data_IF_797291328548
#
_entry.id   IF_797291328548
#
_cell.length_a   1.000
_cell.length_b   1.000
_cell.length_c   1.000
_cell.angle_alpha   90.00
_cell.angle_beta   90.00
_cell.angle_gamma   90.00
#
_symmetry.space_group_name_H-M   'P 1'
#
loop_
_entity.id
_entity.type
_entity.pdbx_description
1 polymer ?
#
# COMPACT_ATOMS: atom_id res chain seq x y z
N UNK A 1 -12.99 -2.54 -17.96
CA UNK A 1 -12.15 -3.60 -18.06
C UNK A 1 -11.73 -4.30 -19.33
N UNK A 2 -10.68 -4.92 -19.72
CA UNK A 2 -9.81 -5.45 -20.56
C UNK A 2 -10.62 -7.09 -21.68
N UNK A 3 -11.43 -7.48 -20.46
CA UNK A 3 -12.05 -9.00 -21.06
C UNK A 3 -13.45 -8.80 -21.05
N UNK A 4 -13.93 -8.74 -22.10
CA UNK A 4 -15.59 -8.86 -23.01
C UNK A 4 -16.64 -9.83 -22.04
N UNK A 5 -15.84 -11.08 -21.65
CA UNK A 5 -16.39 -11.87 -20.70
C UNK A 5 -16.54 -11.55 -19.26
N UNK A 6 -15.50 -11.10 -18.54
CA UNK A 6 -15.38 -10.45 -17.55
C UNK A 6 -16.70 -9.19 -17.32
N UNK A 7 -16.21 -8.45 -18.19
CA UNK A 7 -17.53 -7.27 -18.38
C UNK A 7 -18.67 -8.09 -18.51
N UNK A 8 -19.65 -8.50 -19.49
CA UNK A 8 -20.73 -9.19 -19.32
C UNK A 8 -20.86 -9.44 -17.75
N UNK A 9 -20.19 -10.66 -17.12
CA UNK A 9 -20.44 -11.59 -15.55
C UNK A 9 -20.98 -10.24 -14.76
N UNK A 10 -20.27 -8.82 -14.71
CA UNK A 10 -20.10 -8.15 -13.70
C UNK A 10 -21.42 -7.21 -14.07
N UNK A 11 -21.75 -6.54 -15.33
CA UNK A 11 -22.96 -6.07 -16.07
C UNK A 11 -24.19 -6.86 -15.11
N UNK A 12 -23.87 -7.86 -15.52
CA UNK A 12 -25.49 -8.82 -15.69
C UNK A 12 -25.20 -9.01 -13.49
N UNK A 13 -24.43 -9.40 -13.02
CA UNK A 13 -24.11 -9.50 -11.69
C UNK A 13 -24.89 -8.31 -10.78
N UNK A 14 -24.43 -7.09 -10.96
CA UNK A 14 -24.60 -5.85 -10.95
C UNK A 14 -25.69 -4.94 -11.32
N UNK A 15 -26.37 -5.36 -12.51
CA UNK A 15 -27.00 -4.55 -13.08
C UNK A 15 -26.73 -3.54 -13.59
N UNK A 16 -25.84 -3.23 -14.12
CA UNK A 16 -24.98 -2.33 -14.75
C UNK A 16 -25.24 -1.96 -16.48
N UNK A 17 -25.81 -0.68 -16.44
CA UNK A 17 -26.14 -0.33 -17.84
C UNK A 17 -25.20 -0.32 -18.47
N UNK A 18 -25.06 -0.80 -19.97
CA UNK A 18 -24.75 -0.85 -21.51
C UNK A 18 -23.84 0.19 -21.35
N UNK A 19 -24.73 1.15 -21.45
CA UNK A 19 -24.03 2.88 -21.43
C UNK A 19 -23.01 3.19 -20.22
N UNK A 20 -23.00 2.24 -19.10
CA UNK A 20 -21.69 2.47 -18.18
C UNK A 20 -20.67 1.49 -18.35
N UNK A 21 -20.40 0.44 -19.12
CA UNK A 21 -19.99 -0.28 -19.63
C UNK A 21 -17.88 0.07 -20.58
N UNK A 22 -17.20 0.04 -19.90
CA UNK A 22 -16.03 1.02 -20.60
C UNK A 22 -14.73 -0.23 -20.45
N UNK A 23 -14.03 -0.24 -21.77
CA UNK A 23 -12.91 -0.94 -21.55
C UNK A 23 -11.24 -0.09 -22.01
N UNK A 24 -10.71 -0.50 -22.78
CA UNK A 24 -9.31 -0.03 -22.08
C UNK A 24 -9.02 1.12 -23.58
N UNK A 25 -10.06 0.86 -24.63
CA UNK A 25 -10.06 1.90 -25.99
C UNK A 25 -11.05 2.96 -25.66
N UNK A 26 -11.92 3.00 -24.80
CA UNK A 26 -13.16 3.76 -24.53
C UNK A 26 -13.07 4.13 -23.30
N UNK A 27 -12.25 4.21 -22.45
CA UNK A 27 -11.96 4.62 -20.95
C UNK A 27 -12.42 5.84 -21.26
N UNK A 28 -11.88 6.81 -21.77
CA UNK A 28 -11.74 8.11 -21.74
C UNK A 28 -13.13 8.98 -21.89
N UNK A 29 -13.73 8.18 -22.84
CA UNK A 29 -15.47 8.56 -22.78
C UNK A 29 -15.94 8.63 -21.39
N UNK A 30 -15.86 8.43 -20.22
CA UNK A 30 -15.83 8.52 -19.15
C UNK A 30 -16.08 10.08 -18.54
N UNK A 31 -15.58 10.98 -19.61
CA UNK A 31 -15.32 12.50 -19.22
C UNK A 31 -16.96 12.79 -19.72
N UNK A 32 -17.80 12.31 -20.38
CA UNK A 32 -19.21 12.58 -20.90
C UNK A 32 -20.13 12.26 -20.21
N UNK A 33 -20.01 11.32 -18.68
CA UNK A 33 -20.51 10.58 -17.88
C UNK A 33 -20.42 11.14 -16.50
N UNK A 34 -21.83 12.14 -16.38
CA UNK A 34 -21.84 12.83 -15.07
C UNK A 34 -21.89 11.57 -13.71
N UNK A 35 -22.57 10.59 -14.09
CA UNK A 35 -22.98 9.78 -13.30
C UNK A 35 -21.86 9.08 -12.33
N UNK A 36 -20.80 9.11 -13.33
CA UNK A 36 -18.86 8.93 -12.31
C UNK A 36 -18.72 10.03 -11.46
N UNK A 37 -18.15 10.13 -10.70
CA UNK A 37 -17.32 10.64 -9.98
C UNK A 37 -15.84 10.42 -9.38
N UNK A 38 -16.00 9.76 -9.34
CA UNK A 38 -14.75 8.92 -8.62
C UNK A 38 -14.73 7.22 -9.80
N UNK A 39 -12.96 7.03 -10.52
CA UNK A 39 -12.78 6.06 -10.42
C UNK A 39 -11.62 4.87 -9.67
N UNK A 40 -12.00 4.18 -9.22
CA UNK A 40 -10.72 3.07 -8.78
C UNK A 40 -10.10 1.71 -9.76
N UNK A 41 -8.87 2.67 -9.67
CA UNK A 41 -7.75 1.74 -10.45
C UNK A 41 -7.67 0.71 -9.87
N UNK A 42 -7.54 -0.66 -10.41
CA UNK A 42 -7.34 -1.85 -10.03
C UNK A 42 -6.59 -2.75 -11.09
N UNK A 43 -5.61 -2.50 -11.31
CA UNK A 43 -4.81 -2.91 -12.63
C UNK A 43 -3.40 -3.61 -11.76
N UNK A 44 -2.28 -4.41 -12.50
CA UNK A 44 -1.25 -4.49 -12.41
C UNK A 44 -0.42 -2.94 -11.99
N UNK A 45 0.34 -2.99 -11.45
CA UNK A 45 1.46 -1.72 -11.18
C UNK A 45 1.59 -0.69 -11.66
N UNK A 46 2.12 -1.70 -13.12
CA UNK A 46 2.66 -1.13 -14.17
C UNK A 46 1.32 -0.18 -15.43
N UNK A 47 0.26 0.01 -15.06
CA UNK A 47 -0.96 0.21 -15.66
C UNK A 47 -1.74 1.40 -14.90
N UNK A 48 -0.94 1.35 -13.79
CA UNK A 48 -1.78 2.66 -12.13
C UNK A 48 -1.73 3.84 -13.18
N UNK A 49 -0.57 4.12 -13.56
CA UNK A 49 -0.09 5.39 -13.74
C UNK A 49 -0.68 6.28 -15.18
N UNK A 50 -1.15 5.35 -16.37
CA UNK A 50 -1.18 5.52 -17.53
C UNK A 50 -3.16 6.04 -16.97
N UNK A 51 -3.75 4.83 -16.56
CA UNK A 51 -5.11 5.24 -15.66
C UNK A 51 -5.51 5.81 -14.81
N UNK A 52 -4.56 6.52 -13.67
CA UNK A 52 -4.70 7.30 -12.78
C UNK A 52 -4.74 8.70 -13.79
N UNK A 53 -3.33 8.83 -14.66
CA UNK A 53 -3.84 10.24 -15.28
C UNK A 53 -4.69 10.59 -16.53
N UNK A 54 -4.93 9.49 -17.42
CA UNK A 54 -6.30 9.24 -17.71
C UNK A 54 -8.01 9.59 -16.96
N UNK A 55 -8.17 9.24 -15.66
CA UNK A 55 -9.08 9.23 -14.95
C UNK A 55 -8.99 10.88 -14.18
N UNK A 56 -8.43 11.24 -14.50
CA UNK A 56 -7.60 12.85 -13.62
C UNK A 56 -8.02 13.99 -15.02
N UNK A 57 -7.57 13.79 -16.06
CA UNK A 57 -7.90 14.30 -17.20
C UNK A 57 -9.26 14.29 -17.74
N UNK A 58 -9.86 13.35 -17.00
CA UNK A 58 -11.01 13.33 -17.62
C UNK A 58 -12.36 13.72 -16.26
N UNK A 59 -11.34 14.70 -15.93
CA UNK A 59 -12.57 15.63 -14.83
C UNK A 59 -12.99 14.45 -13.42
N UNK A 60 -12.13 13.37 -12.98
CA UNK A 60 -12.64 12.24 -12.10
C UNK A 60 -11.51 12.22 -11.01
N UNK A 61 -12.38 12.28 -9.51
CA UNK A 61 -11.63 11.70 -8.57
C UNK A 61 -10.95 10.65 -8.84
N UNK A 62 -10.18 10.02 -8.12
CA UNK A 62 -9.09 8.67 -8.64
C UNK A 62 -8.86 8.37 -7.31
N UNK A 63 -9.17 6.73 -7.03
CA UNK A 63 -8.62 5.89 -6.02
C UNK A 63 -7.60 4.85 -6.60
N UNK A 64 -6.51 4.54 -6.14
CA UNK A 64 -5.42 3.58 -6.95
C UNK A 64 -5.15 1.99 -5.82
N UNK A 65 -5.59 1.33 -6.42
CA UNK A 65 -4.75 0.16 -5.40
C UNK A 65 -3.47 0.42 -5.17
N UNK A 66 -3.06 -0.16 -4.19
CA UNK A 66 -1.36 -0.19 -3.54
C UNK A 66 -0.98 -1.45 -4.58
N UNK A 67 0.27 -1.43 -4.69
CA UNK A 67 1.39 -0.11 -4.56
C UNK A 67 1.20 0.80 -5.38
N UNK A 68 1.47 1.93 -5.08
CA UNK A 68 0.65 3.29 -6.15
C UNK A 68 1.03 3.18 -7.55
N UNK A 69 2.74 2.92 -7.78
CA UNK A 69 3.26 2.57 -9.06
C UNK A 69 4.74 1.86 -9.05
N UNK A 70 4.96 2.09 -10.33
CA UNK A 70 6.96 1.03 -10.30
C UNK A 70 7.72 1.94 -9.55
N UNK A 71 7.61 3.40 -10.25
CA UNK A 71 8.70 4.27 -9.72
C UNK A 71 8.32 5.46 -9.03
N UNK A 72 8.81 6.10 -8.02
CA UNK A 72 8.47 7.60 -7.63
C UNK A 72 8.43 8.70 -8.68
N UNK A 73 8.80 8.82 -10.27
CA UNK A 73 8.20 9.34 -11.16
C UNK A 73 7.28 9.07 -11.24
N UNK A 74 6.38 8.24 -11.52
CA UNK A 74 5.19 7.52 -11.93
C UNK A 74 4.12 8.55 -10.83
N UNK A 75 4.21 8.12 -9.15
CA UNK A 75 3.89 8.47 -8.47
C UNK A 75 3.33 9.94 -8.60
N UNK A 76 4.28 11.22 -8.80
CA UNK A 76 4.62 12.05 -9.30
C UNK A 76 3.92 12.59 -10.04
N UNK A 77 3.68 11.87 -11.11
CA UNK A 77 3.44 12.07 -12.32
C UNK A 77 1.38 11.85 -12.17
N UNK A 78 1.61 10.80 -11.47
CA UNK A 78 -0.23 10.90 -10.69
C UNK A 78 -0.88 11.93 -9.95
N UNK A 79 -0.37 12.40 -8.75
CA UNK A 79 -0.07 13.24 -8.17
C UNK A 79 -0.29 14.53 -8.78
N UNK A 80 0.31 15.10 -9.48
CA UNK A 80 0.29 16.14 -10.33
C UNK A 80 -0.82 16.19 -11.69
N UNK A 81 -0.92 14.92 -11.82
CA UNK A 81 -2.10 14.89 -12.64
C UNK A 81 -3.47 15.17 -12.21
N UNK A 82 -4.11 14.72 -11.14
CA UNK A 82 -5.06 14.65 -10.34
C UNK A 82 -5.10 16.37 -9.58
N UNK A 83 -3.86 16.78 -9.12
CA UNK A 83 -3.57 17.99 -8.54
C UNK A 83 -4.04 19.27 -9.59
N UNK A 84 -3.82 19.17 -11.03
CA UNK A 84 -3.82 20.15 -12.02
C UNK A 84 -5.32 19.89 -12.52
N UNK A 85 -6.04 18.78 -12.60
CA UNK A 85 -7.33 18.87 -12.89
C UNK A 85 -8.26 19.16 -11.45
N UNK A 86 -7.53 19.62 -10.51
CA UNK A 86 -8.28 19.96 -9.19
C UNK A 86 -9.42 18.43 -8.78
N UNK A 87 -8.82 17.87 -8.63
CA UNK A 87 -9.36 15.68 -8.34
C UNK A 87 -8.22 15.71 -7.23
N UNK A 88 -8.81 14.86 -6.50
CA UNK A 88 -8.09 13.85 -5.36
C UNK A 88 -7.45 12.88 -5.69
N UNK A 89 -6.30 12.08 -5.48
CA UNK A 89 -5.58 11.17 -5.24
C UNK A 89 -6.04 10.35 -3.73
N UNK A 90 -6.31 9.29 -4.09
CA UNK A 90 -6.22 8.05 -2.61
C UNK A 90 -6.00 7.02 -3.05
N UNK A 91 -5.22 6.48 -2.48
CA UNK A 91 -4.24 5.16 -2.34
C UNK A 91 -4.92 4.04 -1.58
N UNK A 92 -4.92 3.13 -2.00
CA UNK A 92 -5.78 1.76 -0.98
C UNK A 92 -4.89 1.23 -0.38
N UNK A 93 -4.50 2.09 0.91
CA UNK A 93 -4.12 1.89 1.99
C UNK A 93 -4.80 1.45 3.14
N UNK A 94 -5.64 0.00 2.42
CA UNK A 94 -6.65 -0.36 4.08
C UNK A 94 -6.57 -0.38 5.39
N UNK A 95 -5.22 -0.63 5.61
CA UNK A 95 -4.74 -0.65 7.52
C UNK A 95 -5.06 0.69 7.80
N UNK A 96 -4.56 1.52 6.83
CA UNK A 96 -4.78 2.86 7.79
C UNK A 96 -6.46 3.65 7.90
N UNK A 97 -7.47 2.72 7.25
CA UNK A 97 -8.27 2.86 8.08
C UNK A 97 -9.40 2.20 8.91
N UNK A 98 -8.50 1.03 9.30
CA UNK A 98 -8.88 0.00 9.99
C UNK A 98 -8.99 0.45 11.73
N UNK A 99 -10.06 0.04 12.26
CA UNK A 99 -10.13 0.77 14.00
C UNK A 99 -8.95 -0.02 14.75
N UNK A 100 -8.33 -1.34 14.16
CA UNK A 100 -7.31 -1.50 15.18
C UNK A 100 -5.95 -0.98 14.99
N UNK A 101 -5.79 -1.16 13.76
CA UNK A 101 -4.73 -0.09 13.31
C UNK A 101 -4.52 1.55 13.86
N UNK A 102 -5.38 2.58 13.97
CA UNK A 102 -6.08 3.46 14.08
C UNK A 102 -5.76 3.29 16.20
N UNK A 103 -5.71 2.30 17.01
CA UNK A 103 -5.91 1.84 17.61
C UNK A 103 -4.13 2.11 18.76
N UNK A 104 -3.75 1.54 17.46
CA UNK A 104 -2.42 1.02 17.74
C UNK A 104 -1.39 2.31 17.51
N UNK A 105 -1.99 3.06 16.54
CA UNK A 105 -1.49 4.59 16.42
C UNK A 105 -1.55 5.47 17.15
N UNK A 106 -2.67 5.53 18.06
CA UNK A 106 -3.21 6.35 19.13
C UNK A 106 -2.28 5.86 20.56
N UNK A 107 -1.61 4.69 20.90
CA UNK A 107 -1.32 4.47 21.57
C UNK A 107 0.27 4.88 21.44
N UNK A 108 0.78 4.50 20.52
CA UNK A 108 2.02 4.87 20.20
C UNK A 108 2.05 6.58 20.62
N UNK A 109 1.18 7.30 19.94
CA UNK A 109 1.20 8.97 20.06
C UNK A 109 0.78 9.32 21.44
N UNK A 110 0.16 8.66 22.24
CA UNK A 110 -0.14 8.95 23.64
C UNK A 110 1.05 9.70 24.49
N UNK A 111 2.55 9.05 23.97
CA UNK A 111 3.35 9.00 24.55
C UNK A 111 3.81 8.40 26.10
N UNK A 112 2.63 7.85 26.65
CA UNK A 112 2.99 6.67 27.62
C UNK A 112 3.80 5.53 27.55
N UNK A 113 4.69 5.27 26.65
CA UNK A 113 5.16 4.08 26.57
C UNK A 113 6.60 4.79 25.94
N UNK A 114 6.35 6.15 25.89
CA UNK A 114 8.32 6.96 26.29
C UNK A 114 8.75 6.94 24.51
N UNK A 115 9.94 6.93 24.25
CA UNK A 115 10.58 6.87 22.98
C UNK A 115 10.51 5.77 22.59
N UNK A 116 10.55 5.14 20.82
CA UNK A 116 10.24 4.80 20.24
C UNK A 116 11.83 4.17 20.02
N UNK A 117 12.37 2.91 20.33
CA UNK A 117 13.69 1.95 20.10
C UNK A 117 13.87 1.66 18.92
N UNK A 118 13.12 0.09 19.01
CA UNK A 118 13.19 -0.28 17.19
C UNK A 118 11.84 -0.90 17.18
N UNK A 119 11.97 -1.19 15.81
CA UNK A 119 10.43 -1.30 15.09
C UNK A 119 10.93 -2.76 14.09
N UNK A 120 10.02 -4.12 14.51
CA UNK A 120 10.22 -4.88 13.39
C UNK A 120 9.10 -5.48 12.76
N UNK A 121 8.96 -5.11 11.52
CA UNK A 121 7.48 -5.50 10.79
C UNK A 121 7.48 -6.69 9.58
N UNK A 122 7.24 -7.62 10.02
CA UNK A 122 7.01 -8.69 8.75
C UNK A 122 5.55 -8.93 8.37
N UNK A 123 5.60 -9.17 6.58
CA UNK A 123 4.14 -9.24 6.22
C UNK A 123 4.60 -10.62 5.10
N UNK A 124 3.85 -11.10 4.87
CA UNK A 124 4.38 -12.30 3.88
C UNK A 124 3.30 -13.72 3.82
N UNK A 125 3.18 -14.44 2.56
CA UNK A 125 2.64 -15.57 2.70
C UNK A 125 2.83 -16.66 1.63
N UNK A 126 2.61 -17.59 1.04
CA UNK A 126 3.28 -18.83 0.50
C UNK A 126 2.10 -18.19 -0.35
N UNK A 127 3.37 -17.69 -1.54
CA UNK A 127 2.49 -17.55 -3.37
C UNK A 127 2.68 -19.23 -4.01
N UNK A 128 1.50 -19.48 -3.92
CA UNK A 128 1.83 -20.59 -4.76
C UNK A 128 1.88 -20.89 -6.43
N UNK A 129 1.48 -19.65 -6.94
CA UNK A 129 0.89 -19.29 -8.82
C UNK A 129 2.39 -19.16 -8.69
N UNK A 130 2.91 -19.84 -10.22
CA UNK A 130 3.69 -19.17 -11.19
C UNK A 130 3.63 -18.37 -12.68
N UNK A 131 2.62 -18.12 -12.79
CA UNK A 131 2.50 -17.16 -13.61
C UNK A 131 1.41 -15.86 -13.22
N UNK A 132 1.87 -15.45 -12.40
CA UNK A 132 0.64 -14.07 -12.22
C UNK A 132 2.05 -12.93 -11.91
N UNK A 133 1.40 -11.67 -12.34
CA UNK A 133 1.96 -10.25 -12.66
C UNK A 133 2.66 -10.43 -11.55
N UNK A 134 2.48 -10.90 -10.18
CA UNK A 134 3.25 -10.54 -9.31
C UNK A 134 4.78 -11.01 -9.52
N UNK A 135 5.09 -12.11 -10.28
CA UNK A 135 6.00 -13.06 -10.80
C UNK A 135 6.95 -12.26 -11.99
N UNK A 136 6.69 -11.13 -12.60
CA UNK A 136 6.55 -10.21 -13.65
C UNK A 136 7.02 -8.60 -13.57
N UNK A 137 8.66 -8.70 -14.04
CA UNK A 137 9.04 -7.12 -13.54
C UNK A 137 8.75 -6.45 -14.47
N UNK A 138 8.12 -6.53 -15.70
CA UNK A 138 7.69 -5.47 -16.52
C UNK A 138 6.11 -5.04 -16.26
N UNK A 139 5.52 -5.28 -15.20
CA UNK A 139 4.45 -5.60 -14.44
C UNK A 139 4.41 -5.08 -13.34
N UNK A 140 5.39 -5.10 -12.38
CA UNK A 140 6.05 -4.09 -11.60
C UNK A 140 5.54 -5.78 -10.18
N UNK A 141 6.01 -6.64 -10.93
CA UNK A 141 6.37 -7.54 -9.87
C UNK A 141 7.30 -7.76 -8.67
N UNK A 142 7.26 -8.54 -7.74
CA UNK A 142 8.10 -8.74 -6.89
C UNK A 142 7.90 -8.88 -5.14
N UNK A 143 8.15 -8.64 -4.45
CA UNK A 143 7.48 -9.20 -2.65
C UNK A 143 7.58 -7.64 -2.35
N UNK A 144 8.43 -6.88 -2.62
CA UNK A 144 8.41 -5.30 -2.04
C UNK A 144 7.32 -4.44 -2.60
N UNK A 145 7.22 -4.66 -3.97
CA UNK A 145 5.67 -3.95 -4.33
C UNK A 145 4.67 -4.47 -4.04
N UNK A 146 4.49 -5.68 -3.83
CA UNK A 146 3.27 -6.64 -3.09
C UNK A 146 2.83 -6.29 -2.13
N UNK A 147 3.80 -6.80 -0.91
CA UNK A 147 3.89 -7.04 0.37
C UNK A 147 4.84 -5.84 1.37
N UNK A 148 5.85 -5.55 0.75
CA UNK A 148 7.00 -4.75 1.24
C UNK A 148 5.73 -3.15 1.43
N UNK A 149 4.97 -2.80 0.80
CA UNK A 149 4.59 -1.58 1.05
C UNK A 149 3.62 -1.71 2.60
N UNK A 150 2.91 -2.64 2.69
CA UNK A 150 3.04 -3.26 4.28
C UNK A 150 3.82 -2.57 5.12
N UNK A 151 4.81 -3.74 4.84
CA UNK A 151 5.81 -3.28 6.24
C UNK A 151 6.63 -2.50 6.26
N UNK A 152 6.59 -0.99 4.95
CA UNK A 152 7.16 0.55 5.02
C UNK A 152 6.08 0.96 6.01
N UNK A 153 4.44 1.07 5.69
CA UNK A 153 3.63 1.99 6.18
C UNK A 153 3.77 1.17 7.68
N UNK A 154 3.79 -0.21 8.22
CA UNK A 154 3.99 -0.33 9.46
C UNK A 154 5.06 0.07 10.29
N UNK A 155 5.97 0.48 9.95
CA UNK A 155 7.31 0.85 9.86
C UNK A 155 6.82 2.99 10.22
N UNK A 156 6.85 3.32 9.45
CA UNK A 156 6.25 4.60 8.52
C UNK A 156 5.45 4.61 9.92
N UNK A 157 4.36 4.66 10.18
CA UNK A 157 3.06 4.58 10.97
C UNK A 157 3.69 4.74 12.37
N UNK A 158 4.03 3.15 12.55
CA UNK A 158 4.89 3.29 14.35
C UNK A 158 5.85 4.58 14.38
N UNK A 159 6.85 4.87 13.48
CA UNK A 159 7.79 5.59 13.79
C UNK A 159 7.23 7.17 14.11
N UNK A 160 5.93 7.18 13.07
CA UNK A 160 5.47 8.89 12.78
C UNK A 160 6.29 10.15 12.34
N UNK A 161 6.84 9.17 11.63
CA UNK A 161 8.13 10.18 10.65
C UNK A 161 8.83 9.14 9.36
N UNK A 162 9.05 10.24 8.97
CA UNK A 162 9.85 9.35 7.46
C UNK A 162 11.12 9.04 7.29
N UNK A 163 11.62 7.76 7.02
CA UNK A 163 12.96 7.10 7.05
C UNK A 163 13.75 8.00 6.49
N UNK A 164 15.21 8.01 7.09
CA UNK A 164 16.04 9.31 5.95
C UNK A 164 16.74 8.25 5.88
N UNK A 165 17.55 7.07 5.98
CA UNK A 165 18.38 5.87 5.30
C UNK A 165 18.03 4.44 4.82
N UNK A 166 18.16 3.72 4.04
CA UNK A 166 18.14 2.39 4.25
C UNK A 166 19.61 1.98 4.92
N UNK A 167 19.62 1.48 5.57
CA UNK A 167 21.30 0.60 6.20
C UNK A 167 21.62 -0.37 5.41
N UNK A 168 20.85 -1.13 5.09
CA UNK A 168 20.97 -2.43 4.66
C UNK A 168 19.88 -2.58 4.09
N UNK A 169 19.89 -3.23 3.10
CA UNK A 169 19.05 -5.09 2.42
C UNK A 169 19.31 -5.47 1.74
N UNK A 170 18.87 -7.05 1.86
CA UNK A 170 18.92 -7.78 1.20
C UNK A 170 17.72 -8.34 -0.02
N UNK A 171 17.99 -9.33 -0.99
CA UNK A 171 16.76 -9.49 -1.56
C UNK A 171 17.32 -11.41 -2.18
N UNK A 172 16.34 -12.00 -1.92
CA UNK A 172 16.74 -13.48 -2.31
C UNK A 172 15.56 -14.15 -2.90
N UNK A 173 16.09 -14.85 -3.38
CA UNK A 173 14.56 -15.94 -4.16
C UNK A 173 14.99 -17.59 -3.91
N UNK A 174 14.28 -18.54 -3.61
CA UNK A 174 14.70 -19.86 -3.37
C UNK A 174 13.93 -20.71 -4.47
N UNK A 175 13.07 -19.70 -5.65
CA UNK A 175 12.46 -20.71 -6.76
C UNK A 175 12.77 -19.69 -8.04
N UNK A 176 14.48 -19.42 -8.29
CA UNK A 176 14.87 -18.45 -9.29
C UNK A 176 13.81 -18.90 -10.88
N UNK A 177 13.19 -20.56 -11.12
CA UNK A 177 12.33 -20.23 -12.47
C UNK A 177 11.12 -19.55 -12.07
N UNK A 178 10.73 -19.31 -11.02
CA UNK A 178 9.34 -18.53 -10.98
C UNK A 178 9.60 -17.05 -10.88
N UNK A 179 11.00 -16.54 -9.96
CA UNK A 179 11.15 -15.57 -9.74
C UNK A 179 12.77 -15.14 -10.69
N UNK A 180 12.33 -14.78 -11.99
CA UNK A 180 13.33 -14.55 -12.81
C UNK A 180 13.71 -12.86 -12.53
N UNK A 181 14.85 -12.55 -13.43
CA UNK A 181 15.44 -11.32 -13.93
C UNK A 181 15.43 -10.34 -12.60
N UNK A 182 16.03 -11.26 -11.63
CA UNK A 182 16.33 -10.84 -10.54
C UNK A 182 15.33 -10.07 -9.10
N UNK A 183 14.10 -10.95 -9.85
CA UNK A 183 12.78 -10.72 -9.04
C UNK A 183 12.97 -11.06 -8.01
N UNK A 184 12.68 -10.40 -6.71
CA UNK A 184 12.63 -10.99 -5.25
C UNK A 184 11.47 -11.26 -5.21
N UNK A 185 12.17 -12.90 -4.14
CA UNK A 185 10.91 -13.45 -3.84
C UNK A 185 10.89 -13.28 -2.25
N UNK A 186 12.03 -12.63 -1.45
CA UNK A 186 11.89 -12.35 -0.08
C UNK A 186 12.92 -11.00 -0.11
N UNK A 187 12.54 -9.92 0.63
CA UNK A 187 13.57 -8.75 0.52
C UNK A 187 13.27 -8.66 2.46
N UNK A 188 14.60 -8.29 2.88
CA UNK A 188 14.48 -7.76 3.85
C UNK A 188 15.22 -6.67 4.31
N UNK A 189 15.09 -5.56 4.86
CA UNK A 189 16.06 -3.99 5.16
C UNK A 189 15.81 -3.59 6.44
N UNK A 190 16.91 -2.64 6.80
CA UNK A 190 17.08 -2.14 7.95
C UNK A 190 16.67 -0.37 7.18
N UNK A 191 16.25 0.52 8.43
CA UNK A 191 15.43 1.67 8.11
C UNK A 191 15.98 2.60 8.95
N UNK A 192 16.78 3.60 8.86
CA UNK A 192 16.83 4.79 10.03
C UNK A 192 15.92 5.81 9.90
N UNK A 193 15.49 6.33 11.03
CA UNK A 193 14.93 6.99 11.35
C UNK A 193 15.26 8.16 11.81
N UNK A 194 14.74 9.37 12.23
CA UNK A 194 15.23 10.68 12.63
C UNK A 194 15.23 10.02 14.10
N UNK A 195 16.24 10.66 14.71
CA UNK A 195 16.65 10.41 16.47
C UNK A 195 17.18 8.99 16.65
N UNK A 196 17.35 8.36 15.46
CA UNK A 196 18.11 7.04 15.61
C UNK A 196 17.18 5.62 16.03
N UNK A 197 16.02 6.03 15.49
CA UNK A 197 15.01 4.31 15.71
C UNK A 197 15.42 4.31 14.69
N UNK A 198 15.38 2.78 14.61
CA UNK A 198 15.70 1.84 13.84
C UNK A 198 14.54 0.59 13.42
N UNK A 199 14.21 0.49 12.50
CA UNK A 199 13.58 -0.51 11.42
C UNK A 199 13.32 -1.53 10.97
N UNK A 200 13.73 -3.31 11.09
CA UNK A 200 13.75 -4.44 10.51
C UNK A 200 12.60 -3.97 9.88
N UNK A 201 12.37 -4.66 8.65
CA UNK A 201 11.79 -4.66 7.54
C UNK A 201 11.80 -6.35 7.24
N UNK A 202 10.71 -7.53 7.02
CA UNK A 202 10.91 -8.41 6.01
C UNK A 202 9.79 -8.78 5.47
N UNK A 203 9.61 -9.09 4.57
CA UNK A 203 8.50 -9.52 3.97
C UNK A 203 9.23 -11.20 2.44
N UNK A 204 8.03 -11.62 2.51
CA UNK A 204 7.88 -13.16 1.48
C UNK A 204 6.91 -13.49 0.77
N UNK A 205 7.24 -13.77 0.01
CA UNK A 205 6.23 -14.84 -1.01
C UNK A 205 6.33 -16.45 -0.82
N UNK A 206 7.58 -16.44 0.33
CA UNK A 206 7.86 -17.78 0.58
C UNK A 206 7.69 -18.45 1.84
N UNK A 207 7.32 -17.39 3.22
CA UNK A 207 6.98 -17.81 4.08
C UNK A 207 5.66 -16.82 4.66
N UNK A 208 4.99 -17.53 5.48
CA UNK A 208 3.94 -16.66 6.27
C UNK A 208 4.50 -16.02 7.44
N UNK A 209 3.94 -14.33 7.15
CA UNK A 209 5.08 -13.58 7.98
C UNK A 209 3.57 -12.38 8.15
N UNK A 210 3.32 -12.43 9.49
CA UNK A 210 2.24 -11.35 9.89
C UNK A 210 2.19 -10.81 11.40
N UNK A 211 3.10 -9.96 11.77
CA UNK A 211 3.80 -9.75 13.14
C UNK A 211 4.55 -8.37 12.68
N UNK A 212 4.11 -7.09 13.69
CA UNK A 212 4.44 -6.03 13.91
C UNK A 212 4.60 -5.61 15.23
N UNK A 213 5.85 -5.41 15.88
CA UNK A 213 6.39 -5.73 16.84
C UNK A 213 7.18 -3.99 17.22
N UNK A 214 6.88 -3.13 18.58
CA UNK A 214 7.72 -1.51 18.68
C UNK A 214 7.92 -1.81 19.97
N UNK A 215 9.38 -1.91 20.24
CA UNK A 215 9.68 -1.60 21.76
C UNK A 215 10.11 -0.21 21.95
N UNK A 216 9.45 0.20 23.31
CA UNK A 216 9.46 1.86 23.70
C UNK A 216 10.68 1.49 25.03
N UNK A 217 10.84 3.22 25.40
CA UNK A 217 11.53 3.36 26.72
C UNK A 217 11.24 2.37 28.01
N UNK A 218 9.56 2.80 27.96
CA UNK A 218 9.19 2.26 28.90
C UNK A 218 7.71 1.06 28.78
N UNK A 219 8.12 0.16 27.61
CA UNK A 219 7.25 -0.68 27.05
C UNK A 219 7.04 -1.34 25.56
N UNK A 220 5.96 -1.87 25.09
CA UNK A 220 5.94 -2.34 23.88
C UNK A 220 4.89 -2.16 23.25
N UNK A 221 4.43 -2.68 22.14
CA UNK A 221 3.33 -2.86 21.47
C UNK A 221 4.06 -4.07 20.35
N UNK A 222 2.41 -5.12 20.46
CA UNK A 222 2.79 -5.92 19.08
C UNK A 222 1.25 -5.74 18.95
N UNK A 223 1.55 -6.26 17.02
CA UNK A 223 0.23 -6.48 16.41
C UNK A 223 0.62 -8.04 15.68
N UNK A 224 -0.61 -9.00 15.85
CA UNK A 224 0.02 -10.54 15.43
C UNK A 224 -1.42 -10.88 15.48
N UNK A 225 -2.37 -11.36 14.13
CA UNK A 225 -2.20 -10.56 12.85
C UNK A 225 -2.18 -9.32 13.02
N UNK A 226 -1.37 -8.73 11.87
CA UNK A 226 -1.15 -6.94 12.10
C UNK A 226 -2.35 -6.71 10.23
N UNK A 227 -1.66 -7.21 9.07
CA UNK A 227 -1.89 -7.14 8.05
C UNK A 227 -3.04 -8.06 7.32
N UNK A 228 -3.90 -8.96 8.01
CA UNK A 228 -5.03 -9.37 7.56
C UNK A 228 -6.15 -8.98 7.14
N UNK A 229 -7.23 -9.17 6.37
CA UNK A 229 -8.78 -8.56 5.85
C UNK A 229 -9.66 -8.17 7.43
N UNK A 230 -8.59 -9.45 8.28
CA UNK A 230 -9.98 -9.10 9.63
C UNK A 230 -9.37 -10.07 10.70
N UNK A 231 -9.85 -9.58 11.86
CA UNK A 231 -9.42 -10.47 12.88
C UNK A 231 -7.58 -9.95 13.69
N UNK A 232 -7.72 -8.59 13.04
CA UNK A 232 -6.66 -7.47 13.45
C UNK A 232 -6.82 -7.67 15.17
N UNK A 233 -5.22 -7.95 15.55
CA UNK A 233 -5.05 -8.06 17.22
C UNK A 233 -3.90 -7.99 17.83
N UNK A 234 -3.72 -7.01 19.03
CA UNK A 234 -2.41 -6.85 19.24
C UNK A 234 -2.60 -6.75 20.68
N UNK A 235 -1.43 -6.07 21.61
CA UNK A 235 -1.37 -5.90 22.92
C UNK A 235 -0.44 -4.95 23.07
N UNK A 236 -0.26 -4.45 24.37
CA UNK A 236 0.47 -3.42 24.54
C UNK A 236 1.10 -3.45 26.19
N UNK A 237 1.87 -2.87 25.94
CA UNK A 237 2.03 -2.39 28.22
C UNK A 237 1.00 -1.23 28.08
N UNK A 238 -0.01 -0.99 27.55
CA UNK A 238 -0.99 -0.03 28.03
C UNK A 238 -2.42 -0.87 27.79
N UNK A 239 -2.98 -2.44 27.51
CA UNK A 239 -3.21 -3.11 27.32
C UNK A 239 -3.77 -3.68 26.13
N UNK A 240 -5.09 -4.56 26.20
CA UNK A 240 -5.19 -5.06 24.63
C UNK A 240 -5.40 -3.96 23.24
N UNK A 241 -5.29 -4.68 21.60
CA UNK A 241 -5.47 -4.04 21.00
C UNK A 241 -6.30 -4.78 20.31
N UNK A 242 -8.06 -4.77 20.89
CA UNK A 242 -8.81 -5.78 20.18
C UNK A 242 -10.39 -5.18 20.09
N UNK A 243 -10.09 -4.50 18.79
CA UNK A 243 -12.35 -4.01 18.69
C UNK A 243 -12.92 -5.09 18.21
N UNK A 244 -13.98 -5.21 18.77
CA UNK A 244 -14.83 -6.41 18.16
C UNK A 244 -15.46 -6.04 16.65
N UNK A 245 -15.47 -4.60 16.62
CA UNK A 245 -15.39 -4.08 15.28
C UNK A 245 -14.75 -4.85 14.29
N UNK A 246 -14.96 -6.36 13.83
CA UNK A 246 -14.85 -7.13 12.81
C UNK A 246 -15.73 -6.24 11.28
N UNK A 247 -14.72 -5.57 10.56
CA UNK A 247 -14.69 -5.17 9.52
C UNK A 247 -14.75 -5.97 8.73
N UNK A 248 -15.61 -6.66 8.31
CA UNK A 248 -15.07 -7.55 7.16
C UNK A 248 -14.71 -7.27 5.71
N UNK A 249 -14.74 -5.77 5.51
CA UNK A 249 -14.80 -5.24 4.58
C UNK A 249 -13.74 -4.01 4.90
N UNK A 250 -12.36 -4.08 5.17
CA UNK A 250 -11.68 -3.09 5.13
C UNK A 250 -11.35 -2.40 4.07
N UNK A 251 -11.57 -2.15 2.92
CA UNK A 251 -11.49 -1.78 1.94
C UNK A 251 -13.18 -0.97 1.38
N UNK A 252 -14.59 -1.36 1.99
CA UNK A 252 -15.40 -0.94 1.85
C UNK A 252 -15.58 0.51 2.87
N UNK A 253 -14.83 0.28 4.22
CA UNK A 253 -14.58 1.49 5.22
C UNK A 253 -13.77 2.44 4.08
N UNK A 254 -12.58 1.96 3.99
CA UNK A 254 -11.62 2.84 3.19
C UNK A 254 -12.42 3.88 1.89
N UNK A 255 -13.73 3.07 1.07
CA UNK A 255 -14.11 3.93 0.13
C UNK A 255 -14.92 4.94 0.11
N UNK A 256 -15.48 4.74 1.91
CA UNK A 256 -16.16 5.40 2.46
C UNK A 256 -15.65 6.24 3.16
N UNK A 257 -14.78 6.33 3.63
CA UNK A 257 -14.02 7.66 4.65
C UNK A 257 -13.36 8.76 3.21
N UNK A 258 -12.85 8.18 2.21
CA UNK A 258 -12.30 8.45 0.90
C UNK A 258 -13.54 9.47 0.15
N UNK A 259 -14.41 8.86 -0.21
CA UNK A 259 -15.58 9.70 -0.81
C UNK A 259 -15.99 10.87 0.59
N UNK A 260 -16.44 10.39 1.85
CA UNK A 260 -16.47 11.61 2.81
C UNK A 260 -15.50 12.73 2.93
N UNK A 261 -14.58 12.09 2.51
CA UNK A 261 -13.58 13.24 2.98
C UNK A 261 -13.67 14.14 1.25
N UNK A 262 -14.23 13.24 0.12
CA UNK A 262 -14.16 14.32 -1.28
C UNK A 262 -15.44 15.43 -0.94
N UNK A 263 -16.55 14.41 -0.58
CA UNK A 263 -17.81 15.25 -0.37
C UNK A 263 -17.68 16.66 0.51
N UNK A 264 -16.97 16.44 1.90
CA UNK A 264 -17.18 17.39 2.85
C UNK A 264 -15.61 18.45 2.20
N UNK A 265 -14.84 18.33 1.65
CA UNK A 265 -13.53 18.64 1.06
C UNK A 265 -12.93 19.05 2.33
N UNK A 266 -12.05 17.78 2.73
CA UNK A 266 -11.43 17.19 3.95
C UNK A 266 -10.37 16.40 3.48
N UNK A 267 -9.44 16.49 4.17
CA UNK A 267 -7.99 15.52 3.76
C UNK A 267 -8.45 14.34 3.58
N UNK A 268 -7.68 13.29 2.79
CA UNK A 268 -7.64 12.40 2.65
C UNK A 268 -6.46 11.39 3.54
N UNK A 269 -7.06 10.21 4.37
CA UNK A 269 -6.76 9.42 5.04
C UNK A 269 -5.17 9.19 4.20
N UNK A 270 -4.71 8.62 3.09
CA UNK A 270 -4.08 7.93 2.45
C UNK A 270 -4.08 8.73 0.92
N UNK A 271 -3.90 10.12 1.25
CA UNK A 271 -3.58 10.83 -0.02
C UNK A 271 -2.42 10.32 -0.87
N UNK A 272 -2.30 10.65 -2.26
CA UNK A 272 -1.16 10.34 -3.15
C UNK A 272 0.42 10.10 -2.74
N UNK A 273 0.62 10.77 -1.61
CA UNK A 273 1.62 11.51 -1.57
C UNK A 273 2.18 10.00 -0.25
N UNK A 274 1.52 9.55 0.36
CA UNK A 274 1.64 8.40 0.99
C UNK A 274 2.26 7.21 -0.01
N UNK A 275 1.68 6.90 -0.82
CA UNK A 275 2.10 6.37 -2.12
C UNK A 275 3.93 6.57 -2.95
N UNK A 276 3.61 7.81 -2.85
CA UNK A 276 5.36 8.49 -3.20
C UNK A 276 6.64 7.68 -2.13
N UNK A 277 6.09 8.52 -1.04
CA UNK A 277 6.79 7.96 0.10
C UNK A 277 7.19 6.41 0.44
N UNK A 278 6.29 5.86 0.04
CA UNK A 278 6.82 4.06 -0.02
C UNK A 278 7.48 4.13 -1.16
N UNK A 279 6.94 4.27 -2.40
CA UNK A 279 7.76 4.19 -3.41
C UNK A 279 9.43 4.34 -3.54
N UNK A 280 9.78 5.66 -2.97
CA UNK A 280 11.15 6.29 -2.69
C UNK A 280 12.02 5.10 -2.04
N UNK A 281 11.30 5.06 -0.68
CA UNK A 281 11.75 3.69 -0.09
C UNK A 281 12.06 2.48 -0.76
N UNK A 282 11.63 2.39 -1.31
CA UNK A 282 11.75 0.65 -2.40
C UNK A 282 12.46 1.17 -3.34
N UNK A 283 12.54 1.88 -3.84
CA UNK A 283 13.74 2.58 -4.69
C UNK A 283 15.13 2.59 -4.16
N UNK A 284 14.98 3.03 -2.78
CA UNK A 284 16.50 2.83 -2.00
C UNK A 284 16.84 1.33 -1.50
N UNK A 285 15.36 0.49 -1.03
CA UNK A 285 15.97 -0.69 -0.98
C UNK A 285 16.44 -1.30 -1.90
N UNK A 286 15.99 -1.44 -3.25
CA UNK A 286 16.25 -2.32 -4.39
C UNK A 286 17.71 -1.89 -5.16
N UNK A 287 17.82 -0.08 -4.56
CA UNK A 287 19.57 0.60 -4.96
C UNK A 287 20.44 -0.17 -3.59
N UNK A 288 20.27 -0.36 -2.58
CA UNK A 288 20.78 -0.98 -1.01
C UNK A 288 21.23 -2.04 -1.54
N UNK A 289 20.17 -2.83 -1.72
CA UNK A 289 20.50 -4.18 -2.01
C UNK A 289 21.13 -4.89 -3.24
N UNK A 290 21.41 -3.95 -4.79
CA UNK A 290 21.90 -4.00 -5.54
C UNK A 290 23.82 -3.27 -5.80
N UNK A 291 23.50 -2.41 -4.06
CA UNK A 291 24.97 -2.07 -4.13
C UNK A 291 25.60 -2.52 -2.68
N UNK A 292 25.06 -3.31 -1.98
CA UNK A 292 25.30 -3.67 -0.82
C UNK A 292 25.89 -2.43 0.27
N UNK A 293 25.22 -1.09 -0.24
CA UNK A 293 26.09 0.35 0.40
C UNK A 293 24.91 0.77 0.78
N UNK A 294 24.68 1.69 2.01
CA UNK A 294 23.47 2.61 2.77
C UNK A 294 23.34 3.68 1.52
N UNK A 295 21.98 3.80 1.55
CA UNK A 295 21.51 4.53 0.45
C UNK A 295 20.25 5.46 1.30
N UNK A 296 20.48 6.99 1.32
CA UNK A 296 20.02 8.00 1.37
C UNK A 296 18.63 8.05 0.67
N UNK A 297 17.51 8.34 1.70
CA UNK A 297 16.05 8.70 1.30
C UNK A 297 15.60 10.17 0.77
#
# INVERSE_FOLDING_TARGET
TGTPAKAEQWTKKYSIPEKNVYNYQNFDQIANNPDIDVVYVVLPPSMHREYVVRAANAGKHVWVEKPMAVTAKECQDMIDACRNNKRTLAVGYRLQHEPNTQEYIRQLRSGKLGKIKTIQCSAGYREGRTNHWKQKKEMGGGVMYDMGVYVLQGARLSAGTEPVEVAMAEQSTTRPEVYRNGLDETSKARLIFPGGVVADVHTSFGESLNTLNVTCEKGFLKMEPWQQYAGLRGESSLGKIEFPYQVPWQQAKQMDDDAMAIMKNQRLIAPGEEGLRDIRIVEAIYKAAATGKPVKI
#
